data_IF_375128183564
#
_entry.id   IF_375128183564
#
_cell.length_a   1.000
_cell.length_b   1.000
_cell.length_c   1.000
_cell.angle_alpha   90.00
_cell.angle_beta   90.00
_cell.angle_gamma   90.00
#
_symmetry.space_group_name_H-M   'P 1'
#
loop_
_entity.id
_entity.type
_entity.pdbx_description
1 polymer ?
#
# COMPACT_ATOMS: atom_id res chain seq x y z
N UNK A 1 -21.73 6.19 6.13
CA UNK A 1 -20.09 5.51 6.43
C UNK A 1 -19.62 6.53 6.14
N UNK A 2 -18.43 6.73 7.26
CA UNK A 2 -17.11 7.67 6.80
C UNK A 2 -16.40 6.78 6.31
N UNK A 3 -15.52 6.94 5.57
CA UNK A 3 -14.40 6.50 4.72
C UNK A 3 -13.37 7.23 4.95
N UNK A 4 -12.18 6.02 5.37
CA UNK A 4 -10.72 6.89 5.57
C UNK A 4 -9.78 5.72 4.42
N UNK A 5 -8.89 6.80 3.81
CA UNK A 5 -7.57 6.17 3.05
C UNK A 5 -6.37 5.83 4.20
N UNK A 6 -5.88 4.82 4.37
CA UNK A 6 -4.85 4.61 5.27
C UNK A 6 -3.77 3.99 4.27
N UNK A 7 -2.89 5.47 4.03
CA UNK A 7 -0.65 5.04 3.66
C UNK A 7 -0.39 3.75 4.49
N UNK A 8 0.17 3.01 4.28
CA UNK A 8 0.85 2.09 5.08
C UNK A 8 2.19 2.16 3.88
N UNK A 9 3.64 2.95 4.94
CA UNK A 9 5.10 2.67 4.72
C UNK A 9 5.80 1.80 5.25
N UNK A 10 6.22 0.49 4.80
CA UNK A 10 7.03 -0.43 4.43
C UNK A 10 8.70 -0.41 5.35
N UNK A 11 8.56 0.64 6.53
CA UNK A 11 10.00 0.59 6.78
C UNK A 11 11.40 -0.67 6.68
N UNK A 12 10.49 -1.54 7.03
CA UNK A 12 11.49 -3.07 7.14
C UNK A 12 10.70 -3.61 6.43
N UNK A 13 11.32 -5.10 6.15
CA UNK A 13 10.76 -6.00 5.19
C UNK A 13 9.51 -6.39 5.76
N UNK A 14 8.66 -6.95 5.52
CA UNK A 14 6.90 -7.39 5.55
C UNK A 14 6.82 -8.15 5.14
N UNK A 15 6.58 -9.60 5.87
CA UNK A 15 6.31 -10.80 5.32
C UNK A 15 4.71 -10.83 5.94
N UNK A 16 3.78 -10.82 4.98
CA UNK A 16 2.31 -11.00 4.93
C UNK A 16 2.07 -12.73 4.82
N UNK A 17 1.96 -13.51 5.93
CA UNK A 17 1.94 -14.84 5.24
C UNK A 17 0.42 -15.62 4.85
N UNK A 18 0.55 -16.36 4.42
CA UNK A 18 -1.19 -16.65 3.92
C UNK A 18 -1.30 -17.93 4.18
N UNK A 19 -2.38 -18.68 4.50
CA UNK A 19 -2.88 -19.72 5.41
C UNK A 19 -2.18 -19.91 6.67
N UNK A 20 -2.30 -21.71 6.70
CA UNK A 20 -1.75 -22.45 8.58
C UNK A 20 -0.44 -22.95 7.73
N UNK A 21 0.71 -22.82 8.17
CA UNK A 21 1.99 -24.14 8.11
C UNK A 21 1.38 -25.32 9.00
N UNK A 22 1.55 -26.38 8.75
CA UNK A 22 2.00 -27.38 9.49
C UNK A 22 3.73 -27.80 9.42
N UNK A 23 4.09 -27.04 8.67
CA UNK A 23 5.61 -27.67 9.40
C UNK A 23 7.02 -26.41 9.29
N UNK A 24 8.12 -26.74 8.98
CA UNK A 24 9.08 -26.00 9.53
C UNK A 24 9.36 -24.93 8.71
N UNK A 25 8.80 -24.55 7.27
CA UNK A 25 8.79 -23.40 6.59
C UNK A 25 7.84 -22.44 6.82
N UNK A 26 8.21 -21.33 6.34
CA UNK A 26 7.71 -20.13 6.14
C UNK A 26 6.46 -20.18 5.87
N UNK A 27 5.60 -19.26 6.20
CA UNK A 27 4.07 -18.96 5.55
C UNK A 27 4.63 -18.29 3.75
N UNK A 28 3.93 -18.80 3.04
CA UNK A 28 4.18 -17.83 1.30
C UNK A 28 3.55 -16.56 2.13
N UNK A 29 4.21 -15.52 1.25
CA UNK A 29 3.59 -14.53 1.27
C UNK A 29 2.02 -14.54 0.59
N UNK A 30 1.27 -13.83 0.91
CA UNK A 30 -0.46 -13.41 0.81
C UNK A 30 -0.02 -12.42 -0.46
N UNK A 31 -1.02 -13.37 -1.57
CA UNK A 31 -1.12 -12.98 -3.16
C UNK A 31 -2.56 -12.42 -3.24
N UNK A 32 -2.39 -11.55 -4.24
CA UNK A 32 -4.59 -11.53 -4.58
C UNK A 32 -4.12 -12.62 -6.05
N UNK A 33 -5.32 -12.93 -5.56
CA UNK A 33 -5.41 -14.35 -7.07
C UNK A 33 -5.53 -13.99 -8.20
N UNK A 34 -6.08 -12.78 -8.50
CA UNK A 34 -6.12 -12.09 -9.64
C UNK A 34 -4.93 -11.50 -10.26
N UNK A 35 -4.16 -10.84 -9.62
CA UNK A 35 -2.67 -10.53 -10.45
C UNK A 35 -1.66 -10.76 -10.05
N UNK A 36 -1.64 -11.18 -8.63
CA UNK A 36 -0.34 -12.27 -7.90
C UNK A 36 0.64 -11.17 -7.22
N UNK A 37 0.36 -10.15 -7.09
CA UNK A 37 0.51 -8.91 -6.06
C UNK A 37 0.58 -8.89 -4.44
N UNK A 38 1.90 -8.88 -4.07
CA UNK A 38 1.53 -9.46 -2.24
C UNK A 38 0.57 -7.91 -2.30
N UNK A 39 -0.47 -8.82 -1.13
CA UNK A 39 -1.47 -8.15 -0.03
C UNK A 39 -1.06 -8.31 1.21
N UNK A 40 -1.55 -7.92 2.11
CA UNK A 40 -1.83 -7.67 3.81
C UNK A 40 -3.23 -7.64 3.84
N UNK A 41 -3.80 -9.24 4.00
CA UNK A 41 -5.54 -9.49 4.21
C UNK A 41 -6.24 -8.59 5.40
N UNK A 42 -6.80 -7.81 5.04
CA UNK A 42 -7.68 -6.98 5.93
C UNK A 42 -7.90 -7.43 7.03
N UNK A 43 -8.47 -9.03 7.67
CA UNK A 43 -8.51 -9.34 8.66
C UNK A 43 -7.16 -9.25 9.69
N UNK A 44 -5.79 -9.82 8.74
CA UNK A 44 -4.75 -9.49 9.63
C UNK A 44 -4.43 -7.73 10.09
N UNK A 45 -4.80 -6.92 9.34
CA UNK A 45 -4.36 -5.86 9.17
C UNK A 45 -5.56 -5.24 10.78
N UNK A 46 -6.38 -5.81 10.51
CA UNK A 46 -7.58 -5.39 11.29
C UNK A 46 -7.24 -5.69 13.17
N UNK A 47 -6.70 -7.40 13.02
CA UNK A 47 -5.99 -7.86 14.26
C UNK A 47 -5.16 -6.71 14.78
N UNK A 48 -3.99 -6.64 13.81
CA UNK A 48 -2.76 -5.58 14.17
C UNK A 48 -3.12 -3.87 14.82
N UNK A 49 -3.90 -3.76 14.47
CA UNK A 49 -4.71 -2.44 14.49
C UNK A 49 -5.98 -2.57 15.59
N UNK A 50 -6.15 -3.49 16.22
CA UNK A 50 -7.14 -3.80 17.37
C UNK A 50 -5.81 -3.88 18.21
N UNK A 51 -4.54 -4.51 18.17
CA UNK A 51 -4.26 -4.95 19.01
C UNK A 51 -3.14 -3.69 19.47
N UNK A 52 -2.94 -2.62 18.73
CA UNK A 52 -2.23 -1.13 19.21
C UNK A 52 -3.23 -0.49 19.47
N UNK A 53 -4.40 -0.35 19.25
CA UNK A 53 -5.79 0.49 20.13
C UNK A 53 -5.60 -0.38 21.50
N UNK A 54 -5.69 -1.41 22.05
CA UNK A 54 -5.63 -2.39 23.47
C UNK A 54 -4.57 -1.88 23.86
N UNK A 55 -3.31 -1.59 23.02
CA UNK A 55 -2.24 -1.35 23.84
C UNK A 55 -2.56 -0.05 24.57
N UNK A 56 -3.04 0.82 23.72
CA UNK A 56 -2.93 2.43 23.79
C UNK A 56 -4.36 2.79 25.13
N UNK A 57 -5.01 2.00 25.00
CA UNK A 57 -6.80 2.57 25.65
C UNK A 57 -6.71 1.55 26.71
N UNK A 58 -6.54 0.04 26.76
CA UNK A 58 -6.85 -0.60 27.37
C UNK A 58 -7.91 -1.95 26.32
N UNK A 59 -7.60 -3.44 26.62
CA UNK A 59 -8.39 -3.95 26.17
C UNK A 59 -9.91 -4.23 26.22
N UNK A 60 -10.05 -3.59 27.37
CA UNK A 60 -11.67 -3.67 27.39
C UNK A 60 -12.06 -2.15 27.51
N UNK A 61 -11.51 -1.41 26.65
CA UNK A 61 -11.97 0.05 26.66
C UNK A 61 -13.18 -0.21 25.71
N UNK A 62 -14.14 0.67 25.89
CA UNK A 62 -15.87 0.65 24.70
C UNK A 62 -15.36 1.25 23.69
N UNK A 63 -14.30 2.52 23.70
CA UNK A 63 -14.48 2.13 22.19
C UNK A 63 -13.71 1.24 21.41
N UNK A 64 -12.36 0.86 22.14
CA UNK A 64 -12.26 -0.60 21.24
C UNK A 64 -13.01 -1.76 20.97
N UNK A 65 -13.76 -2.13 22.32
CA UNK A 65 -14.97 -2.86 21.64
C UNK A 65 -15.73 -2.83 20.91
N UNK A 66 -16.20 -1.49 20.57
CA UNK A 66 -17.23 -1.02 19.67
C UNK A 66 -16.18 -0.81 17.93
N UNK A 67 -15.53 -0.30 17.69
CA UNK A 67 -15.04 0.08 16.83
C UNK A 67 -14.73 -1.52 16.26
N UNK A 68 -13.53 -2.56 17.45
CA UNK A 68 -13.62 -4.01 16.52
C UNK A 68 -14.16 -5.07 16.53
N UNK A 69 -14.93 -5.10 17.80
CA UNK A 69 -16.54 -5.93 18.06
C UNK A 69 -15.79 -6.80 18.81
N UNK A 70 -16.78 -7.79 19.69
CA UNK A 70 -16.96 -8.59 20.69
C UNK A 70 -17.40 -9.83 19.95
N UNK A 71 -16.89 -11.05 20.68
CA UNK A 71 -17.48 -12.10 20.26
C UNK A 71 -18.36 -12.77 19.40
N UNK A 72 -19.63 -11.65 20.27
CA UNK A 72 -20.97 -11.95 19.39
C UNK A 72 -21.73 -10.81 19.02
N UNK A 73 -20.82 -9.66 18.67
CA UNK A 73 -21.09 -8.49 18.26
C UNK A 73 -19.99 -7.93 17.09
N UNK A 74 -20.17 -7.44 16.06
CA UNK A 74 -19.18 -7.03 14.93
C UNK A 74 -19.33 -5.54 15.40
N UNK A 75 -17.87 -5.68 15.44
CA UNK A 75 -17.72 -3.80 15.22
C UNK A 75 -17.49 -2.71 13.86
N UNK A 76 -17.68 -1.71 14.59
CA UNK A 76 -18.69 -0.24 13.59
C UNK A 76 -17.10 -0.14 12.55
N UNK A 77 -15.96 -0.78 12.52
CA UNK A 77 -14.86 -0.82 11.49
C UNK A 77 -14.36 -1.89 11.02
N UNK A 78 -14.61 -1.33 9.64
CA UNK A 78 -14.39 -2.65 8.28
C UNK A 78 -13.13 -1.91 7.71
N UNK A 79 -12.22 -3.29 7.86
CA UNK A 79 -10.55 -3.22 6.90
C UNK A 79 -10.54 -3.66 5.86
N UNK A 80 -10.47 -2.92 4.48
CA UNK A 80 -9.92 -3.86 3.94
C UNK A 80 -8.39 -4.04 3.70
N UNK A 81 -8.04 -5.12 2.56
CA UNK A 81 -7.04 -5.19 2.16
C UNK A 81 -6.20 -3.98 2.31
N UNK A 82 -5.32 -4.19 2.70
CA UNK A 82 -3.87 -3.60 2.08
C UNK A 82 -3.22 -3.90 0.60
N UNK A 83 -3.56 -2.99 -0.40
CA UNK A 83 -2.96 -3.53 -1.74
C UNK A 83 -1.61 -2.63 -2.13
N UNK A 84 -0.68 -3.32 -2.87
CA UNK A 84 0.58 -2.49 -3.27
C UNK A 84 0.07 -1.30 -4.03
N UNK A 85 0.85 -0.03 -3.73
CA UNK A 85 0.77 1.12 -4.59
C UNK A 85 2.10 0.89 -4.80
N UNK A 86 2.76 0.90 -4.49
CA UNK A 86 4.66 1.25 -4.44
C UNK A 86 5.75 0.22 -3.76
N UNK A 87 6.84 -0.41 -4.99
CA UNK A 87 7.45 -1.52 -4.51
C UNK A 87 9.04 -1.03 -4.92
N UNK A 88 9.98 -0.55 -3.70
CA UNK A 88 11.24 -0.84 -3.73
C UNK A 88 12.18 -1.68 -4.89
N UNK A 89 12.72 -1.37 -5.75
CA UNK A 89 13.40 -2.08 -6.89
C UNK A 89 15.10 -1.30 -7.14
N UNK A 90 15.72 -2.40 -7.18
CA UNK A 90 16.78 -1.74 -7.25
C UNK A 90 17.34 -1.07 -8.63
N UNK A 91 18.35 0.17 -8.46
CA UNK A 91 18.98 0.60 -9.82
C UNK A 91 19.71 0.71 -10.07
N UNK A 92 20.63 0.94 -10.82
CA UNK A 92 22.28 1.21 -11.17
C UNK A 92 22.32 2.57 -10.89
N UNK A 93 21.93 3.87 -10.59
CA UNK A 93 22.05 5.19 -10.24
C UNK A 93 22.04 5.16 -9.00
N UNK A 94 21.28 4.59 -8.19
CA UNK A 94 20.51 3.80 -6.97
C UNK A 94 20.33 3.18 -6.17
N UNK A 95 20.81 3.16 -4.90
CA UNK A 95 20.00 1.51 -4.35
C UNK A 95 19.06 1.45 -4.61
N UNK A 96 17.82 2.26 -4.29
CA UNK A 96 16.41 1.75 -4.87
C UNK A 96 16.14 2.76 -5.02
N UNK A 97 14.61 2.26 -5.98
CA UNK A 97 13.30 3.28 -6.66
C UNK A 97 12.09 2.72 -6.22
N UNK A 98 11.34 3.92 -5.96
CA UNK A 98 10.14 3.08 -6.10
C UNK A 98 9.13 3.24 -6.92
N UNK A 99 9.09 1.97 -7.64
CA UNK A 99 8.20 2.19 -9.06
C UNK A 99 6.67 1.65 -8.66
N UNK A 100 5.94 1.92 -9.91
CA UNK A 100 4.45 1.94 -9.95
C UNK A 100 3.72 1.25 -11.41
N UNK A 101 2.92 1.11 -11.66
CA UNK A 101 2.69 0.84 -12.82
C UNK A 101 0.94 1.66 -12.81
N UNK A 102 0.88 1.79 -14.30
CA UNK A 102 -0.38 2.26 -14.47
C UNK A 102 -1.56 2.19 -13.94
N UNK A 103 -1.40 0.37 -13.81
CA UNK A 103 -3.21 -0.85 -13.29
C UNK A 103 -2.42 -0.53 -11.56
N UNK A 104 -2.28 -0.17 -11.11
CA UNK A 104 -2.06 -0.10 -9.62
C UNK A 104 -2.47 1.31 -9.14
N UNK A 105 -1.89 2.21 -10.05
CA UNK A 105 -2.44 4.39 -9.73
C UNK A 105 -3.71 3.85 -9.92
N UNK A 106 -4.35 3.65 -11.57
CA UNK A 106 -5.87 3.37 -11.82
C UNK A 106 -6.77 2.69 -10.42
N UNK A 107 -6.46 1.87 -9.81
CA UNK A 107 -6.67 1.09 -8.33
C UNK A 107 -6.59 2.18 -7.49
N UNK A 108 -5.51 2.97 -7.18
CA UNK A 108 -5.55 3.67 -6.43
C UNK A 108 -6.78 4.51 -6.15
N UNK A 109 -6.50 5.28 -7.70
CA UNK A 109 -7.48 6.63 -8.14
C UNK A 109 -8.93 5.60 -7.74
N UNK A 110 -9.24 4.91 -8.03
CA UNK A 110 -10.61 4.15 -7.91
C UNK A 110 -10.82 4.17 -6.20
N UNK A 111 -10.05 3.93 -5.94
CA UNK A 111 -10.14 3.61 -4.22
C UNK A 111 -10.01 5.10 -3.92
N UNK A 112 -9.93 6.26 -3.78
CA UNK A 112 -9.74 7.60 -3.47
C UNK A 112 -10.95 8.11 -3.85
N UNK A 113 -11.75 7.81 -4.84
CA UNK A 113 -13.05 8.08 -5.34
C UNK A 113 -14.14 7.62 -4.34
N UNK A 114 -13.94 6.54 -4.07
CA UNK A 114 -14.47 5.57 -3.08
C UNK A 114 -14.73 6.04 -1.66
N UNK A 115 -13.35 6.36 -1.40
CA UNK A 115 -13.40 6.79 -0.34
C UNK A 115 -13.51 8.27 0.03
N UNK A 116 -13.81 9.46 -0.85
CA UNK A 116 -14.31 10.70 -0.83
C UNK A 116 -13.04 11.62 -0.33
N UNK A 117 -12.10 11.27 -0.67
CA UNK A 117 -10.59 11.45 0.06
C UNK A 117 -9.75 12.36 -1.31
N UNK A 118 -9.30 13.13 -1.38
CA UNK A 118 -8.37 14.25 -1.25
C UNK A 118 -8.08 14.37 -2.94
N UNK A 119 -6.78 14.70 -3.62
CA UNK A 119 -7.14 14.80 -5.07
C UNK A 119 -7.02 13.90 -5.88
N UNK A 120 -7.70 13.49 -6.91
CA UNK A 120 -7.44 12.14 -7.53
C UNK A 120 -6.73 12.27 -8.58
N UNK A 121 -5.15 11.83 -8.71
CA UNK A 121 -4.79 12.26 -9.69
C UNK A 121 -4.81 11.40 -11.15
N UNK A 122 -4.43 12.03 -12.42
CA UNK A 122 -4.99 11.70 -13.48
C UNK A 122 -3.89 10.40 -13.56
N UNK A 123 -4.26 9.23 -14.54
CA UNK A 123 -3.55 8.21 -14.65
C UNK A 123 -2.65 8.40 -15.50
N UNK A 124 -1.42 8.33 -15.69
CA UNK A 124 -0.34 8.43 -17.02
C UNK A 124 -0.50 6.98 -17.80
N UNK A 125 -0.57 7.17 -18.97
CA UNK A 125 -0.34 6.13 -19.72
C UNK A 125 1.05 6.59 -20.22
N UNK A 126 1.96 4.72 -20.36
CA UNK A 126 3.03 4.60 -20.52
C UNK A 126 3.15 3.22 -21.20
N UNK A 127 3.81 3.29 -22.28
CA UNK A 127 4.69 2.28 -23.41
C UNK A 127 5.23 1.21 -22.73
N UNK A 128 4.99 0.13 -23.15
CA UNK A 128 6.12 -0.72 -23.12
C UNK A 128 7.52 -0.92 -23.09
N UNK A 129 8.22 -1.01 -22.48
CA UNK A 129 9.68 -0.17 -22.32
C UNK A 129 10.45 1.34 -21.77
N UNK A 130 8.89 2.02 -21.80
CA UNK A 130 8.96 3.53 -21.18
C UNK A 130 8.79 3.48 -19.88
N UNK A 131 9.00 4.87 -19.35
CA UNK A 131 9.12 4.88 -17.68
C UNK A 131 8.68 6.45 -17.71
N UNK A 132 7.85 7.01 -16.63
CA UNK A 132 7.89 8.64 -15.77
C UNK A 132 8.75 8.22 -14.91
N UNK A 133 9.64 9.25 -15.53
CA UNK A 133 10.58 9.67 -14.61
C UNK A 133 11.43 10.74 -13.86
N UNK A 134 12.12 11.38 -13.45
CA UNK A 134 12.94 12.53 -13.57
C UNK A 134 14.46 12.32 -13.98
N UNK A 135 14.20 13.23 -15.25
CA UNK A 135 15.65 13.13 -15.94
C UNK A 135 15.36 12.99 -17.59
N UNK A 136 16.53 12.40 -17.91
CA UNK A 136 16.54 11.92 -19.21
C UNK A 136 17.43 10.61 -19.72
N UNK A 137 17.26 10.32 -21.02
CA UNK A 137 18.26 8.58 -21.37
C UNK A 137 17.10 7.54 -21.03
N UNK A 138 18.05 7.13 -20.35
CA UNK A 138 17.56 5.23 -19.87
C UNK A 138 17.70 5.10 -18.37
N UNK A 139 16.66 4.21 -17.38
CA UNK A 139 16.65 3.90 -16.36
C UNK A 139 16.67 2.30 -16.40
N UNK A 140 17.84 1.70 -15.81
CA UNK A 140 17.82 0.59 -15.08
C UNK A 140 16.94 0.15 -14.12
N UNK A 141 16.14 -0.72 -14.09
CA UNK A 141 15.50 -1.26 -12.75
C UNK A 141 15.06 -2.79 -13.02
N UNK A 142 16.06 -3.50 -11.95
CA UNK A 142 17.03 -4.50 -11.87
C UNK A 142 17.69 -5.17 -13.00
N UNK A 143 17.04 -5.80 -13.80
CA UNK A 143 17.93 -6.53 -15.05
C UNK A 143 17.32 -5.94 -16.42
N UNK A 144 15.89 -5.23 -15.99
CA UNK A 144 15.85 -4.24 -17.20
C UNK A 144 16.20 -2.79 -17.67
N UNK A 145 15.80 -2.57 -19.17
CA UNK A 145 16.25 -0.99 -19.32
C UNK A 145 14.62 -0.52 -19.48
N UNK A 146 14.70 0.96 -19.22
CA UNK A 146 13.54 1.49 -19.43
C UNK A 146 13.79 2.57 -20.43
N UNK A 147 13.17 3.30 -20.73
CA UNK A 147 13.57 4.79 -21.74
C UNK A 147 12.35 5.98 -20.97
N UNK A 148 12.85 6.89 -20.57
CA UNK A 148 12.51 7.67 -19.69
C UNK A 148 11.89 9.17 -21.12
N UNK A 149 10.51 9.43 -20.63
CA UNK A 149 9.47 9.91 -21.29
C UNK A 149 9.20 11.41 -20.56
N UNK A 150 9.76 11.55 -19.81
CA UNK A 150 9.70 12.33 -18.35
C UNK A 150 8.95 12.20 -17.27
N UNK A 151 8.81 13.32 -16.75
CA UNK A 151 8.32 13.35 -15.10
C UNK A 151 6.94 12.80 -14.98
N UNK A 152 6.49 11.62 -14.24
CA UNK A 152 5.27 12.44 -13.42
C UNK A 152 4.40 13.55 -13.30
N UNK A 153 2.97 13.01 -13.65
CA UNK A 153 2.42 14.78 -13.63
C UNK A 153 2.86 14.35 -12.36
N UNK A 154 2.42 16.27 -11.82
CA UNK A 154 2.72 16.87 -10.62
C UNK A 154 1.28 16.35 -9.49
N UNK A 155 0.39 16.11 -9.81
CA UNK A 155 -0.74 15.55 -9.15
C UNK A 155 -0.70 14.34 -8.83
N UNK A 156 0.07 13.32 -9.43
CA UNK A 156 0.23 11.96 -9.00
C UNK A 156 1.30 12.06 -8.39
N UNK A 157 2.04 12.90 -8.57
CA UNK A 157 2.99 13.13 -6.91
C UNK A 157 2.41 13.84 -5.81
N UNK A 158 1.67 14.89 -6.19
CA UNK A 158 1.21 15.30 -5.01
C UNK A 158 0.58 14.24 -3.98
N UNK A 159 -0.01 13.40 -5.06
CA UNK A 159 -1.33 12.40 -4.60
C UNK A 159 -0.06 11.06 -3.80
N UNK A 160 0.54 10.77 -4.34
CA UNK A 160 1.45 9.56 -3.54
C UNK A 160 3.15 10.23 -2.63
N UNK A 161 3.26 11.10 -2.47
CA UNK A 161 4.74 11.71 -2.02
C UNK A 161 4.46 11.71 -0.74
N UNK A 162 3.43 12.26 0.00
CA UNK A 162 2.99 11.98 1.40
C UNK A 162 2.96 10.12 2.02
N UNK A 163 2.57 9.62 1.28
CA UNK A 163 2.50 8.30 1.18
C UNK A 163 4.24 7.97 1.65
N UNK A 164 4.69 8.34 1.39
CA UNK A 164 6.27 7.74 1.35
C UNK A 164 7.37 8.86 2.12
N UNK A 165 6.82 9.72 2.89
CA UNK A 165 7.61 10.70 3.71
C UNK A 165 6.96 10.22 5.37
N UNK A 166 8.38 10.45 5.70
CA UNK A 166 8.21 10.23 6.98
C UNK A 166 7.88 11.29 7.88
N UNK A 167 7.69 12.39 6.84
CA UNK A 167 7.34 13.85 7.83
C UNK A 167 5.43 13.89 8.36
N UNK A 168 4.82 13.30 7.31
CA UNK A 168 3.35 13.45 7.30
C UNK A 168 2.92 11.87 8.41
N UNK A 169 3.70 11.27 9.01
CA UNK A 169 3.02 10.30 10.38
C UNK A 169 2.69 11.37 11.56
N UNK A 170 3.22 12.36 11.41
CA UNK A 170 3.09 13.10 12.68
C UNK A 170 2.15 13.95 13.16
N UNK A 171 1.19 14.22 11.83
CA UNK A 171 0.01 15.09 12.16
C UNK A 171 -1.20 14.69 12.36
#
# INVERSE_FOLDING_TARGET
MKSLMLGLLAETPVHPGAGRSLGVVDLPVAREEATGYPVIVGSSLKGSLREKAEEKEGREADSVLRAFGRQEHAGDVLVSDARLLLLPVRSLDRASRFVTCTQLIERYHRDLIRAGVGPVPDVPKVEPGEVLAAGEGHIFLEERVFAVRGGPGDDLLEAILPLVRHDVVHQ
#
